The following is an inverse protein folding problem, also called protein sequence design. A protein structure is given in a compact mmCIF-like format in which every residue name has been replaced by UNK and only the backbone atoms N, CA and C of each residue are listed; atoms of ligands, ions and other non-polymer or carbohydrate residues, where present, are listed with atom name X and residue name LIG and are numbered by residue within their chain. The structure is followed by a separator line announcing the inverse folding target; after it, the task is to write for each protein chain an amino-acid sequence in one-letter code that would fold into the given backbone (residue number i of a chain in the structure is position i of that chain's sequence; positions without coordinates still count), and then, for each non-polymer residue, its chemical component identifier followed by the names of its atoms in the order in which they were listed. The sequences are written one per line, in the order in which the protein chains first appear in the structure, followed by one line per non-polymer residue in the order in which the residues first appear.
data_IF_788822651920
#
_entry.id   IF_788822651920
#
_cell.length_a   1.000
_cell.length_b   1.000
_cell.length_c   1.000
_cell.angle_alpha   90.00
_cell.angle_beta   90.00
_cell.angle_gamma   90.00
#
_symmetry.space_group_name_H-M   'P 1'
#
loop_
_entity.id
_entity.type
_entity.pdbx_description
1 polymer ?
#
# COMPACT_ATOMS: atom_id res chain seq x y z
N UNK A 1 23.07 -2.22 -18.13
CA UNK A 1 22.07 -2.86 -17.50
C UNK A 1 20.77 -2.13 -18.70
N UNK A 2 20.48 -0.99 -19.29
CA UNK A 2 19.23 -0.95 -19.42
C UNK A 2 18.60 -2.00 -20.70
N UNK A 3 17.55 -2.50 -20.76
CA UNK A 3 16.36 -2.14 -20.03
C UNK A 3 15.78 -2.01 -18.79
N UNK A 4 16.55 -2.77 -17.72
CA UNK A 4 16.13 -2.89 -16.35
C UNK A 4 16.38 -2.12 -15.37
N UNK A 5 16.05 -1.88 -14.50
CA UNK A 5 15.96 -1.37 -13.26
C UNK A 5 15.92 -2.39 -12.20
N UNK A 6 16.65 -1.96 -10.51
CA UNK A 6 16.93 -2.60 -9.20
C UNK A 6 15.65 -1.32 -8.84
N UNK A 7 14.67 -2.41 -8.65
CA UNK A 7 12.99 -1.99 -7.68
C UNK A 7 13.34 -2.06 -6.36
N UNK A 8 13.98 -1.39 -5.44
CA UNK A 8 14.07 -1.51 -3.75
C UNK A 8 12.28 -1.21 -3.30
N UNK A 9 12.36 -1.09 -2.13
CA UNK A 9 13.42 -2.06 -1.30
C UNK A 9 13.03 -3.46 -1.79
N UNK A 10 12.60 -3.80 -3.16
CA UNK A 10 12.33 -5.44 -3.38
C UNK A 10 13.35 -6.35 -3.76
N UNK A 11 14.16 -5.31 -4.11
CA UNK A 11 15.45 -6.17 -4.70
C UNK A 11 15.20 -6.33 -5.57
N UNK A 12 14.14 -6.09 -6.52
CA UNK A 12 14.11 -6.69 -7.78
C UNK A 12 14.21 -6.52 -9.23
N UNK A 13 14.48 -7.29 -10.00
CA UNK A 13 15.19 -6.74 -11.30
C UNK A 13 13.78 -6.44 -12.41
N UNK A 14 13.56 -5.00 -12.64
CA UNK A 14 12.07 -5.04 -13.50
C UNK A 14 12.56 -4.56 -14.70
N UNK A 15 11.95 -5.32 -16.28
CA UNK A 15 11.97 -4.89 -17.19
C UNK A 15 11.11 -3.80 -17.44
N UNK A 16 11.65 -2.30 -17.81
CA UNK A 16 11.19 -0.87 -17.95
C UNK A 16 10.42 -1.29 -19.23
N UNK A 17 10.61 -2.15 -20.03
CA UNK A 17 9.99 -2.15 -21.55
C UNK A 17 8.65 -2.91 -21.09
N UNK A 18 8.18 -4.09 -20.59
CA UNK A 18 7.78 -4.80 -20.42
C UNK A 18 6.20 -4.40 -19.02
N UNK A 19 7.55 -3.85 -18.14
CA UNK A 19 6.76 -3.34 -16.75
C UNK A 19 6.80 -4.49 -16.16
N UNK A 20 7.37 -5.46 -15.84
CA UNK A 20 7.41 -7.07 -15.19
C UNK A 20 8.92 -6.93 -14.51
N UNK A 21 8.65 -7.57 -13.32
CA UNK A 21 9.66 -8.10 -12.29
C UNK A 21 10.43 -9.51 -13.31
N UNK A 22 11.87 -9.57 -13.54
CA UNK A 22 12.48 -10.91 -13.97
C UNK A 22 13.33 -11.19 -12.85
N UNK A 23 13.09 -12.69 -12.52
CA UNK A 23 14.58 -13.62 -11.90
C UNK A 23 15.75 -12.99 -12.47
N UNK A 24 16.96 -13.27 -12.16
CA UNK A 24 17.87 -12.66 -12.59
C UNK A 24 18.68 -13.83 -13.48
N UNK A 25 18.12 -15.20 -13.49
CA UNK A 25 18.43 -16.65 -14.43
C UNK A 25 17.24 -16.25 -15.66
N UNK A 26 16.41 -15.74 -15.11
CA UNK A 26 15.91 -15.60 -16.64
C UNK A 26 15.85 -14.54 -17.60
N UNK A 27 16.50 -13.73 -17.05
CA UNK A 27 16.50 -12.25 -18.04
C UNK A 27 17.04 -12.94 -19.37
N UNK A 28 17.75 -13.77 -19.59
CA UNK A 28 17.79 -14.59 -21.25
C UNK A 28 16.98 -14.79 -21.65
N UNK A 29 16.19 -15.86 -21.29
CA UNK A 29 15.06 -15.79 -21.77
C UNK A 29 14.23 -14.96 -21.98
N UNK A 30 13.70 -13.89 -21.14
CA UNK A 30 13.16 -13.15 -21.49
C UNK A 30 13.17 -12.35 -22.04
N UNK A 31 14.73 -11.77 -22.75
CA UNK A 31 15.04 -11.00 -23.77
C UNK A 31 14.73 -11.59 -24.99
N UNK A 32 15.09 -13.12 -24.92
CA UNK A 32 14.73 -14.03 -26.33
C UNK A 32 13.53 -13.87 -26.29
N UNK A 33 12.63 -14.09 -25.89
CA UNK A 33 11.27 -14.29 -26.17
C UNK A 33 10.34 -13.21 -26.06
N UNK A 34 10.64 -12.20 -25.20
CA UNK A 34 9.44 -10.91 -25.17
C UNK A 34 10.29 -9.78 -25.95
N UNK A 35 11.47 -9.94 -26.03
CA UNK A 35 12.29 -8.89 -27.06
C UNK A 35 13.20 -8.71 -27.67
N UNK A 36 12.88 -9.82 -28.69
CA UNK A 36 13.10 -10.47 -30.33
C UNK A 36 14.15 -9.43 -30.55
N UNK A 37 13.15 -8.35 -31.02
CA UNK A 37 13.93 -6.92 -31.87
C UNK A 37 15.24 -6.71 -31.13
N UNK A 38 15.71 -6.84 -30.21
CA UNK A 38 16.95 -6.86 -29.76
C UNK A 38 18.10 -7.42 -30.31
N UNK A 39 19.33 -7.07 -30.42
CA UNK A 39 20.64 -7.91 -30.93
C UNK A 39 20.92 -8.55 -30.30
N UNK A 40 21.65 -9.58 -31.10
CA UNK A 40 22.36 -10.59 -30.09
C UNK A 40 23.28 -9.98 -29.03
N UNK A 41 24.28 -8.98 -29.33
CA UNK A 41 25.50 -8.47 -29.00
C UNK A 41 24.64 -7.59 -27.45
N UNK A 42 24.13 -6.23 -28.33
CA UNK A 42 23.01 -5.91 -26.96
C UNK A 42 22.87 -6.63 -25.75
N UNK A 43 22.15 -8.07 -26.23
CA UNK A 43 21.36 -8.94 -25.33
C UNK A 43 22.63 -9.79 -24.28
N UNK A 44 23.93 -9.78 -24.73
CA UNK A 44 24.89 -10.49 -23.78
C UNK A 44 25.37 -8.79 -22.88
N UNK A 45 25.49 -7.88 -23.32
CA UNK A 45 25.68 -6.97 -22.84
C UNK A 45 25.33 -6.57 -21.59
N UNK A 46 23.50 -6.68 -21.86
CA UNK A 46 22.54 -6.55 -20.96
C UNK A 46 22.43 -7.57 -19.79
N UNK A 47 23.10 -8.82 -19.92
CA UNK A 47 22.70 -10.03 -19.08
C UNK A 47 24.24 -9.98 -18.36
N UNK A 48 25.31 -9.49 -19.05
CA UNK A 48 26.46 -9.14 -18.11
C UNK A 48 25.93 -7.80 -17.61
N UNK A 49 25.86 -6.66 -17.42
CA UNK A 49 25.09 -6.09 -16.84
C UNK A 49 24.38 -6.06 -15.70
N UNK A 50 23.59 -6.80 -15.83
CA UNK A 50 22.55 -7.33 -14.66
C UNK A 50 22.82 -8.39 -13.65
N UNK A 51 23.61 -9.55 -14.40
CA UNK A 51 24.37 -10.12 -13.31
C UNK A 51 25.47 -9.82 -12.18
N UNK A 52 25.92 -8.35 -12.67
CA UNK A 52 26.83 -7.95 -11.45
C UNK A 52 26.11 -6.96 -10.80
N UNK A 53 24.38 -6.38 -10.94
CA UNK A 53 23.44 -6.21 -10.03
C UNK A 53 23.53 -7.00 -8.44
N UNK A 54 23.24 -5.70 -7.66
CA UNK A 54 23.08 -6.75 -5.95
C UNK A 54 21.44 -6.86 -6.21
N UNK A 55 20.86 -7.11 -7.34
CA UNK A 55 19.14 -7.87 -7.55
C UNK A 55 19.28 -9.84 -6.55
N UNK A 56 18.46 -9.71 -5.36
CA UNK A 56 18.94 -10.93 -4.60
C UNK A 56 18.11 -11.55 -5.25
N UNK A 57 16.88 -11.89 -5.82
CA UNK A 57 16.66 -13.53 -6.47
C UNK A 57 16.62 -13.70 -7.88
N UNK A 58 17.51 -14.68 -7.25
CA UNK A 58 18.13 -15.11 -8.83
C UNK A 58 17.14 -16.09 -9.72
N UNK A 59 16.43 -17.06 -8.94
CA UNK A 59 15.67 -18.30 -9.68
C UNK A 59 14.10 -18.42 -9.03
N UNK A 60 13.35 -19.43 -9.54
CA UNK A 60 11.81 -19.85 -9.04
C UNK A 60 11.72 -20.16 -7.43
N UNK A 61 13.21 -20.73 -6.88
CA UNK A 61 13.12 -21.85 -6.00
C UNK A 61 13.51 -20.19 -4.23
N UNK A 62 13.71 -19.87 -4.72
CA UNK A 62 14.17 -18.31 -3.98
C UNK A 62 12.85 -17.46 -3.77
N UNK A 63 12.31 -17.09 -5.03
CA UNK A 63 11.03 -16.76 -5.31
C UNK A 63 9.55 -17.61 -4.32
N UNK A 64 10.15 -18.81 -4.03
CA UNK A 64 8.91 -19.18 -3.21
C UNK A 64 8.78 -18.98 -1.78
N UNK A 65 9.62 -17.70 -1.10
CA UNK A 65 9.81 -16.94 -0.13
C UNK A 65 9.45 -15.72 -0.06
N UNK A 66 9.66 -15.59 -1.10
CA UNK A 66 9.28 -13.57 -1.39
C UNK A 66 7.70 -13.45 -1.25
N UNK A 67 7.22 -12.43 -0.47
CA UNK A 67 6.17 -11.96 0.08
C UNK A 67 5.76 -10.75 -0.74
N UNK A 68 4.85 -10.37 -1.03
CA UNK A 68 4.22 -9.33 -1.20
C UNK A 68 4.02 -8.25 -0.04
N UNK A 69 3.52 -7.48 -0.70
CA UNK A 69 3.43 -6.41 0.26
C UNK A 69 1.67 -6.52 1.06
N UNK A 70 1.60 -6.70 2.45
CA UNK A 70 0.10 -7.13 3.27
C UNK A 70 -0.20 -6.45 3.42
N UNK A 71 0.36 -4.70 3.42
CA UNK A 71 -0.56 -3.37 3.71
C UNK A 71 -0.27 -2.85 2.38
N UNK A 72 -1.66 -1.64 1.81
CA UNK A 72 -1.22 -1.06 0.72
C UNK A 72 -0.15 -0.21 0.57
N UNK A 73 0.30 -0.25 -0.70
CA UNK A 73 1.32 0.46 -1.04
C UNK A 73 0.85 1.31 -2.25
N UNK A 74 1.93 2.52 -2.29
CA UNK A 74 1.85 3.26 -3.54
C UNK A 74 1.86 2.01 -5.06
N UNK A 75 1.08 2.66 -6.19
CA UNK A 75 0.83 1.80 -7.43
C UNK A 75 2.71 2.15 -7.65
N UNK A 76 3.25 1.35 -8.14
CA UNK A 76 4.62 1.03 -8.32
C UNK A 76 4.88 1.51 -10.45
N UNK A 77 5.05 2.53 -10.44
CA UNK A 77 4.64 3.12 -12.21
C UNK A 77 5.87 1.97 -13.10
N UNK A 78 6.70 1.59 -12.43
CA UNK A 78 7.81 0.50 -12.92
C UNK A 78 7.10 -0.74 -13.27
N UNK A 79 5.88 -0.76 -12.61
CA UNK A 79 4.97 -2.29 -13.17
C UNK A 79 3.79 -1.62 -13.87
N UNK A 80 3.63 -3.24 -14.23
CA UNK A 80 2.15 -2.56 -14.80
C UNK A 80 0.89 -1.97 -14.47
N UNK A 81 0.46 -1.05 -14.97
CA UNK A 81 -0.59 -0.46 -14.65
C UNK A 81 -1.39 -1.60 -14.23
N UNK A 82 -2.26 -0.73 -12.40
CA UNK A 82 -2.81 -1.36 -11.75
C UNK A 82 -4.23 -1.89 -11.99
N UNK A 83 -4.59 -3.18 -11.82
CA UNK A 83 -5.92 -3.72 -11.87
C UNK A 83 -7.02 -2.94 -11.30
N UNK A 84 -8.10 -2.87 -11.60
CA UNK A 84 -8.80 -2.05 -10.56
C UNK A 84 -10.09 -2.92 -10.02
N UNK A 85 -10.42 -4.34 -10.60
CA UNK A 85 -11.40 -5.19 -11.05
C UNK A 85 -11.02 -6.05 -9.93
N UNK A 86 -9.50 -6.08 -8.99
CA UNK A 86 -9.41 -7.05 -7.67
C UNK A 86 -10.70 -7.58 -6.97
N UNK A 87 -10.56 -9.09 -6.73
CA UNK A 87 -11.23 -9.50 -5.50
C UNK A 87 -10.09 -9.74 -4.26
N UNK A 88 -10.76 -9.44 -3.30
CA UNK A 88 -9.82 -9.04 -2.03
C UNK A 88 -10.60 -9.98 -0.91
N UNK A 89 -9.85 -10.97 -0.47
CA UNK A 89 -10.42 -11.44 0.93
C UNK A 89 -10.89 -10.87 2.26
N UNK A 90 -12.02 -10.58 2.92
CA UNK A 90 -12.15 -9.72 3.92
C UNK A 90 -11.33 -10.27 5.26
N UNK A 91 -11.08 -11.68 5.07
CA UNK A 91 -10.43 -12.43 6.21
C UNK A 91 -9.06 -11.82 6.28
N UNK A 92 -8.30 -12.10 5.10
CA UNK A 92 -6.50 -11.81 4.60
C UNK A 92 -6.53 -11.11 3.73
N UNK A 93 -4.86 -10.73 3.25
CA UNK A 93 -4.42 -10.14 2.47
C UNK A 93 -4.74 -10.62 1.18
N UNK A 94 -5.20 -11.87 0.80
CA UNK A 94 -5.20 -12.76 -0.70
C UNK A 94 -6.22 -11.98 -1.73
N UNK A 95 -5.94 -11.44 -2.57
CA UNK A 95 -6.39 -11.07 -3.64
C UNK A 95 -6.04 -12.09 -5.39
N UNK A 96 -7.46 -11.97 -5.84
CA UNK A 96 -7.51 -12.64 -7.50
C UNK A 96 -8.71 -11.57 -8.04
N UNK A 97 -8.57 -11.76 -9.34
CA UNK A 97 -9.60 -11.12 -10.19
C UNK A 97 -10.68 -12.35 -10.99
N UNK A 98 -10.28 -13.57 -10.66
CA UNK A 98 -11.23 -14.88 -10.63
C UNK A 98 -12.23 -14.87 -9.40
N UNK A 99 -13.45 -15.35 -9.76
CA UNK A 99 -14.10 -15.22 -9.00
C UNK A 99 -14.24 -16.75 -7.92
N UNK A 100 -14.06 -17.88 -9.13
CA UNK A 100 -14.06 -19.20 -8.64
C UNK A 100 -13.03 -19.35 -7.76
N UNK A 101 -11.58 -18.53 -8.07
CA UNK A 101 -10.45 -18.97 -7.18
C UNK A 101 -10.65 -18.10 -5.94
N UNK A 102 -11.27 -16.95 -5.63
CA UNK A 102 -11.62 -16.49 -4.39
C UNK A 102 -13.01 -17.40 -3.39
N UNK A 103 -13.92 -17.88 -4.26
CA UNK A 103 -14.85 -18.87 -3.59
C UNK A 103 -13.99 -19.81 -2.71
N UNK A 104 -12.89 -20.65 -3.68
CA UNK A 104 -12.02 -22.08 -3.67
C UNK A 104 -11.47 -21.27 -2.34
N UNK A 105 -10.84 -20.22 -2.10
CA UNK A 105 -9.92 -19.80 -0.87
C UNK A 105 -10.73 -19.67 0.25
N UNK A 106 -11.77 -18.80 -0.27
CA UNK A 106 -12.97 -18.54 0.98
C UNK A 106 -13.25 -19.96 2.00
N UNK A 107 -13.76 -20.93 0.65
CA UNK A 107 -14.08 -22.58 1.28
C UNK A 107 -12.83 -22.73 2.23
N UNK A 108 -11.76 -23.06 1.32
CA UNK A 108 -10.94 -23.75 2.06
C UNK A 108 -10.11 -23.60 3.02
N UNK A 109 -9.92 -21.71 2.97
CA UNK A 109 -8.77 -21.14 4.00
C UNK A 109 -9.48 -20.74 5.11
N UNK A 110 -11.31 -20.29 4.69
CA UNK A 110 -12.31 -19.74 5.76
C UNK A 110 -13.69 -20.67 6.33
N UNK A 111 -13.38 -21.51 5.76
CA UNK A 111 -14.39 -22.63 6.06
C UNK A 111 -15.65 -21.67 5.46
N UNK A 112 -15.87 -21.32 4.48
CA UNK A 112 -17.09 -20.09 4.57
C UNK A 112 -17.47 -21.12 3.45
N UNK A 113 -19.01 -21.41 4.08
CA UNK A 113 -20.25 -21.92 3.12
C UNK A 113 -21.18 -20.95 2.25
N UNK A 114 -21.23 -21.13 0.42
CA UNK A 114 -22.23 -20.62 -0.54
C UNK A 114 -23.95 -20.49 0.85
N UNK A 115 -23.69 -19.41 0.99
CA UNK A 115 -25.59 -18.97 1.50
C UNK A 115 -26.54 -19.82 0.14
N UNK A 116 -26.07 -19.47 -0.87
CA UNK A 116 -27.18 -20.37 -1.96
C UNK A 116 -26.81 -21.51 -2.16
N UNK A 117 -27.73 -22.39 -1.78
CA UNK A 117 -27.85 -23.71 -2.11
C UNK A 117 -28.54 -23.98 -3.51
N UNK A 118 -27.53 -25.19 -4.16
CA UNK A 118 -28.07 -25.55 -5.60
C UNK A 118 -29.24 -25.33 -5.60
N UNK A 119 -30.37 -24.06 -6.66
CA UNK A 119 -31.08 -24.23 -6.31
C UNK A 119 -31.63 -22.71 -6.82
N UNK A 120 -33.38 -22.77 -7.35
CA UNK A 120 -33.91 -21.50 -8.26
C UNK A 120 -33.45 -20.30 -6.93
N UNK A 121 -32.94 -19.09 -7.54
CA UNK A 121 -32.47 -18.07 -6.92
C UNK A 121 -34.11 -17.67 -7.02
N UNK A 122 -34.38 -17.11 -5.67
CA UNK A 122 -34.96 -16.51 -4.85
C UNK A 122 -35.65 -15.30 -5.26
N UNK A 123 -36.75 -15.13 -5.97
CA UNK A 123 -36.82 -13.08 -6.69
C UNK A 123 -37.07 -12.63 -5.03
N UNK A 124 -35.92 -11.70 -4.28
CA UNK A 124 -35.58 -11.14 -3.51
C UNK A 124 -34.87 -10.77 -2.79
N UNK A 125 -34.03 -11.92 -2.62
CA UNK A 125 -32.92 -12.36 -1.93
C UNK A 125 -32.26 -11.40 -1.26
N UNK A 126 -31.94 -10.65 0.20
CA UNK A 126 -30.92 -9.19 -0.04
C UNK A 126 -30.02 -9.72 -0.08
N UNK A 127 -28.76 -8.41 -0.40
CA UNK A 127 -27.46 -9.13 -0.91
C UNK A 127 -26.79 -9.25 0.37
N UNK A 128 -26.84 -10.99 0.34
CA UNK A 128 -25.44 -11.35 1.19
C UNK A 128 -24.27 -10.75 1.14
N UNK A 129 -23.79 -10.40 2.25
CA UNK A 129 -22.47 -9.93 2.13
C UNK A 129 -21.34 -10.95 2.22
N UNK A 130 -20.69 -10.36 0.88
CA UNK A 130 -19.60 -11.90 0.36
C UNK A 130 -18.52 -11.47 0.93
N UNK A 131 -17.93 -12.60 0.86
CA UNK A 131 -16.84 -12.55 2.32
C UNK A 131 -15.33 -12.38 1.56
N UNK A 132 -15.56 -11.81 0.13
CA UNK A 132 -14.41 -10.81 -0.03
C UNK A 132 -15.40 -9.32 -0.86
N UNK A 133 -14.46 -8.28 -1.19
CA UNK A 133 -14.88 -7.17 -1.80
C UNK A 133 -14.17 -7.17 -3.10
N UNK A 134 -15.19 -6.57 -4.32
CA UNK A 134 -14.49 -6.41 -5.25
C UNK A 134 -14.17 -4.77 -5.57
N UNK A 135 -13.71 -4.48 -6.68
CA UNK A 135 -13.15 -3.52 -7.23
C UNK A 135 -11.95 -3.04 -6.37
N UNK A 136 -11.09 -3.71 -5.78
CA UNK A 136 -9.68 -3.40 -5.18
C UNK A 136 -8.48 -2.88 -6.55
N UNK A 137 -7.85 -1.91 -6.14
CA UNK A 137 -6.84 -1.71 -7.00
C UNK A 137 -5.70 -2.56 -6.55
N UNK A 138 -5.01 -3.62 -7.63
CA UNK A 138 -4.08 -4.36 -7.14
C UNK A 138 -2.62 -3.82 -8.81
N UNK A 139 -2.05 -4.82 -8.10
CA UNK A 139 -0.42 -5.02 -8.63
C UNK A 139 -0.16 -5.92 -8.36
N UNK A 140 0.97 -6.83 -9.25
CA UNK A 140 1.80 -8.09 -9.08
C UNK A 140 3.07 -7.96 -9.40
N UNK A 141 4.23 -8.18 -9.01
CA UNK A 141 5.39 -8.24 -9.40
C UNK A 141 5.49 -8.94 -10.81
N UNK A 142 5.36 -10.46 -9.92
CA UNK A 142 5.56 -11.05 -11.42
C UNK A 142 4.43 -11.58 -12.39
N UNK A 143 4.83 -12.23 -13.39
CA UNK A 143 3.45 -12.83 -14.41
C UNK A 143 3.62 -14.20 -14.18
N UNK A 144 2.24 -15.28 -13.70
CA UNK A 144 2.71 -17.06 -14.38
C UNK A 144 3.42 -17.73 -13.18
N UNK A 145 4.31 -17.28 -12.39
CA UNK A 145 5.02 -17.55 -11.92
C UNK A 145 5.33 -17.64 -10.28
N UNK A 146 6.39 -18.73 -9.18
CA UNK A 146 6.37 -17.86 -7.99
C UNK A 146 6.14 -16.71 -7.61
N UNK A 147 5.85 -15.87 -6.22
CA UNK A 147 6.17 -14.73 -6.38
C UNK A 147 4.91 -14.09 -7.19
N UNK A 148 3.66 -14.43 -8.40
CA UNK A 148 2.59 -13.84 -8.94
C UNK A 148 1.77 -13.01 -8.06
N UNK A 149 1.78 -13.29 -6.85
CA UNK A 149 0.77 -13.13 -6.05
C UNK A 149 0.36 -11.50 -6.39
N UNK A 150 -0.75 -11.21 -6.43
CA UNK A 150 -1.18 -9.62 -6.21
C UNK A 150 -1.32 -8.89 -4.98
N UNK A 151 -0.83 -7.98 -4.97
CA UNK A 151 -1.01 -7.12 -3.49
C UNK A 151 -1.80 -5.77 -3.87
N UNK A 152 -2.51 -5.35 -3.07
CA UNK A 152 -3.27 -3.90 -2.92
C UNK A 152 -2.90 -2.51 -3.44
N UNK A 153 -2.77 -1.90 -3.89
CA UNK A 153 -2.45 -0.57 -3.95
C UNK A 153 -2.93 0.54 -4.08
N UNK A 154 -2.81 1.84 -3.50
CA UNK A 154 -3.41 3.21 -3.53
C UNK A 154 -3.14 4.03 -4.90
N UNK A 155 -4.05 4.38 -5.77
CA UNK A 155 -3.74 5.39 -6.47
C UNK A 155 -3.44 6.31 -6.48
N UNK A 156 -2.78 6.87 -7.15
CA UNK A 156 -1.96 8.48 -7.10
C UNK A 156 -3.42 9.28 -7.05
N UNK A 157 -4.24 9.23 -7.45
CA UNK A 157 -5.40 10.41 -7.86
C UNK A 157 -6.31 10.06 -6.09
N UNK A 158 -6.46 9.31 -5.43
CA UNK A 158 -6.66 8.42 -3.96
C UNK A 158 -6.00 8.99 -3.31
N UNK A 159 -4.89 9.02 -3.33
CA UNK A 159 -3.28 9.10 -2.27
C UNK A 159 -3.52 10.78 -1.96
N UNK A 160 -3.43 11.87 -3.44
CA UNK A 160 -3.42 12.79 -3.32
C UNK A 160 -4.74 13.61 -2.88
N UNK A 161 -5.93 13.05 -2.35
CA UNK A 161 -7.13 13.30 -1.88
C UNK A 161 -6.59 12.96 -0.35
N UNK A 162 -6.37 11.78 -0.10
CA UNK A 162 -6.05 11.69 1.44
C UNK A 162 -4.92 12.18 2.30
N UNK A 163 -4.28 12.20 1.55
CA UNK A 163 -2.87 12.99 2.11
C UNK A 163 -3.10 15.35 2.58
N UNK A 164 -4.49 15.17 1.58
CA UNK A 164 -4.24 16.49 1.59
C UNK A 164 -4.99 16.61 3.40
N UNK A 165 -6.32 15.48 3.38
CA UNK A 165 -7.41 15.53 4.36
C UNK A 165 -6.63 14.99 5.66
N UNK A 166 -5.74 14.58 5.64
CA UNK A 166 -4.62 14.24 6.64
C UNK A 166 -4.13 15.45 7.22
N UNK A 167 -3.24 16.14 6.28
CA UNK A 167 -2.67 17.40 6.48
C UNK A 167 -3.66 18.51 6.89
N UNK A 168 -5.03 18.62 6.64
CA UNK A 168 -5.92 19.07 7.02
C UNK A 168 -6.08 19.09 8.28
N UNK A 169 -6.53 17.55 8.71
CA UNK A 169 -6.63 17.21 10.07
C UNK A 169 -5.63 17.50 10.86
N UNK A 170 -4.04 17.22 11.04
CA UNK A 170 -3.30 17.71 11.33
C UNK A 170 -3.16 19.55 11.66
N UNK A 171 -3.47 20.55 10.69
CA UNK A 171 -3.66 22.04 11.03
C UNK A 171 -4.48 22.37 11.75
N UNK A 172 -5.78 21.19 11.65
CA UNK A 172 -6.63 21.64 12.80
C UNK A 172 -6.72 21.27 14.59
N UNK A 173 -5.43 19.95 14.36
CA UNK A 173 -5.01 19.73 15.91
C UNK A 173 -3.63 20.41 16.34
N UNK A 174 -3.37 21.00 15.61
CA UNK A 174 -1.97 21.94 15.91
C UNK A 174 -2.83 23.28 16.43
N UNK A 175 -3.79 24.22 15.48
CA UNK A 175 -4.21 25.23 15.43
C UNK A 175 -5.29 25.06 17.08
N UNK A 176 -5.87 24.20 17.14
CA UNK A 176 -7.07 24.40 18.51
C UNK A 176 -5.89 23.78 19.84
N UNK A 177 -4.58 23.07 19.73
CA UNK A 177 -3.10 23.03 20.62
C UNK A 177 -3.10 24.27 20.96
N UNK A 178 -2.51 25.38 19.83
CA UNK A 178 -2.30 26.43 20.06
C UNK A 178 -3.23 27.62 20.37
N UNK A 179 -4.19 27.57 20.31
CA UNK A 179 -5.49 28.22 20.82
C UNK A 179 -5.70 28.22 22.16
N UNK A 180 -5.95 26.94 22.82
CA UNK A 180 -5.65 26.22 24.14
C UNK A 180 -4.34 26.50 24.97
N UNK A 181 -3.33 26.53 24.12
CA UNK A 181 -2.16 27.10 24.86
C UNK A 181 -2.43 28.94 25.09
N UNK A 182 -2.81 29.30 23.88
CA UNK A 182 -2.50 30.99 24.43
C UNK A 182 -3.84 31.30 25.36
N UNK A 183 -5.08 30.99 25.42
CA UNK A 183 -6.19 30.82 26.35
C UNK A 183 -5.35 30.84 27.76
N UNK A 184 -4.38 29.48 27.84
CA UNK A 184 -3.77 29.29 29.32
C UNK A 184 -2.81 30.48 29.81
N UNK A 185 -2.03 31.25 29.21
CA UNK A 185 -1.19 32.36 29.06
C UNK A 185 -1.90 32.95 29.50
N UNK A 186 -2.97 33.46 28.79
CA UNK A 186 -3.76 34.93 28.87
C UNK A 186 -4.68 34.71 30.27
N UNK A 187 -4.88 33.28 30.80
CA UNK A 187 -5.52 33.40 31.88
C UNK A 187 -4.30 33.61 33.28
N UNK A 188 -3.54 33.13 32.40
CA UNK A 188 -2.81 33.05 33.85
C UNK A 188 -1.50 34.66 33.93
N UNK A 189 -1.43 35.57 32.77
CA UNK A 189 -1.18 36.68 33.04
C UNK A 189 -2.31 37.77 33.48
N UNK A 190 -3.87 37.48 33.84
CA UNK A 190 -4.73 38.02 33.54
C UNK A 190 -4.63 37.52 35.51
N UNK A 191 -4.26 36.36 36.09
CA UNK A 191 -4.74 36.22 37.28
C UNK A 191 -3.28 37.06 37.97
N UNK A 192 -2.09 36.78 37.19
CA UNK A 192 -1.03 37.80 37.85
C UNK A 192 -0.93 39.28 37.73
N UNK A 193 -1.84 39.86 36.94
CA UNK A 193 -2.06 41.25 36.86
C UNK A 193 -3.48 41.83 38.08
N UNK A 194 -4.53 40.72 38.20
CA UNK A 194 -4.89 40.67 39.40
C UNK A 194 -4.46 40.36 40.83
N UNK A 195 -3.87 39.95 40.95
CA UNK A 195 -2.69 39.43 42.16
C UNK A 195 -2.29 40.72 42.29
N UNK A 196 -2.14 42.02 41.46
CA UNK A 196 -1.12 43.17 41.47
C UNK A 196 -1.92 44.50 42.04
N UNK A 197 -3.64 43.83 41.62
CA UNK A 197 -4.67 44.72 42.48
C UNK A 197 -5.37 44.38 43.68
N UNK A 198 -4.77 43.39 44.59
CA UNK A 198 -5.36 43.65 46.48
C UNK A 198 -4.25 44.96 46.89
N UNK A 199 -5.28 45.82 47.20
CA UNK A 199 -5.23 47.10 47.90
C UNK A 199 -4.61 46.39 48.74
N UNK A 200 -3.59 46.96 50.05
CA UNK A 200 -3.18 45.98 51.27
C UNK A 200 -4.56 46.79 51.93
N UNK A 201 -4.49 44.78 52.81
CA UNK A 201 -5.61 43.94 53.65
C UNK A 201 -5.68 45.65 54.86
N UNK A 202 -7.23 46.06 55.11
CA UNK A 202 -7.36 47.36 55.84
C UNK A 202 -6.99 47.56 57.27
N UNK A 203 -6.26 45.95 57.53
CA UNK A 203 -6.02 45.49 59.22
C UNK A 203 -4.87 45.80 59.75
N UNK A 204 -4.01 46.66 58.49
CA UNK A 204 -2.37 46.48 58.80
C UNK A 204 -1.95 47.75 59.14
N UNK A 205 -2.90 49.16 59.11
CA UNK A 205 -2.22 50.16 60.16
C UNK A 205 -2.72 50.72 61.46
N UNK A 206 -2.91 49.77 62.15
CA UNK A 206 -2.77 49.94 63.98
C UNK A 206 -1.69 49.04 64.80
N UNK A 207 -0.92 49.32 64.87
CA UNK A 207 0.27 49.09 66.42
C UNK A 207 1.17 50.45 66.27
N UNK A 208 1.09 51.50 66.89
CA UNK A 208 2.02 52.27 67.67
C UNK A 208 2.40 51.21 69.04
#
# INVERSE_FOLDING_TARGET
MEPFIVLLPFHLLVCKLCKRAIPVDEITTHLRTTHKSLPASKRVDIIRACKDSTALWNNQQELQNFTVPKEPILAIDLLQTPLLDGLKCNSCSYIVYNVQKIQTHCRMIHNWVNPNKKGRQIKGSEPHDMPWRSGVPCQQFFQGQHGSALFKVILPSAHTAVTQQQHNQDKRLISSFNLKYSQLQHHTTTILENKGKLAPSPWLNHTG
#
